data_IF_086756769521
#
_entry.id   IF_086756769521
#
_cell.length_a   1.000
_cell.length_b   1.000
_cell.length_c   1.000
_cell.angle_alpha   90.00
_cell.angle_beta   90.00
_cell.angle_gamma   90.00
#
_symmetry.space_group_name_H-M   'P 1'
#
loop_
_entity.id
_entity.type
_entity.pdbx_description
1 polymer ?
#
# COMPACT_ATOMS: atom_id res chain seq x y z
N UNK A 1 0.19 -24.94 -0.87
CA UNK A 1 -1.45 -24.45 -0.42
C UNK A 1 -1.72 -23.45 -1.25
N UNK A 2 -3.15 -23.13 -1.42
CA UNK A 2 -3.77 -22.25 -2.13
C UNK A 2 -3.49 -20.68 -1.41
N UNK A 3 -2.72 -20.74 -0.75
CA UNK A 3 -2.03 -18.84 -0.42
C UNK A 3 -1.16 -18.42 -1.46
N UNK A 4 -0.64 -18.71 -2.45
CA UNK A 4 0.36 -18.53 -3.73
C UNK A 4 -0.64 -18.11 -5.11
N UNK A 5 -1.71 -18.46 -4.74
CA UNK A 5 -1.97 -18.07 -6.28
C UNK A 5 -2.54 -16.82 -6.61
N UNK A 6 -2.87 -16.39 -6.01
CA UNK A 6 -3.05 -14.43 -5.72
C UNK A 6 -1.79 -13.31 -5.65
N UNK A 7 -0.75 -13.13 -6.01
CA UNK A 7 -0.36 -12.11 -6.05
C UNK A 7 -1.11 -11.14 -6.00
N UNK A 8 -1.16 -10.50 -4.54
CA UNK A 8 -2.05 -9.27 -4.19
C UNK A 8 -1.64 -7.95 -5.36
N UNK A 9 -2.79 -7.90 -6.11
CA UNK A 9 -2.53 -7.04 -7.16
C UNK A 9 -2.67 -5.02 -6.48
N UNK A 10 -1.91 -5.12 -6.38
CA UNK A 10 -1.65 -3.50 -5.64
C UNK A 10 -1.48 -2.57 -6.62
N UNK A 11 -2.97 -2.34 -6.94
CA UNK A 11 -3.66 -1.13 -7.56
C UNK A 11 -3.21 0.17 -6.89
N UNK A 12 -3.31 1.07 -7.83
CA UNK A 12 -3.23 2.43 -6.58
C UNK A 12 -4.75 2.88 -6.13
N UNK A 13 -5.69 2.37 -6.91
CA UNK A 13 -7.16 2.64 -6.44
C UNK A 13 -7.57 1.45 -5.36
N UNK A 14 -6.74 0.27 -5.06
CA UNK A 14 -7.07 -0.72 -3.97
C UNK A 14 -6.44 -0.27 -2.94
N UNK A 15 -5.13 0.63 -3.10
CA UNK A 15 -4.46 0.93 -1.85
C UNK A 15 -5.40 2.30 -1.57
N UNK A 16 -5.63 2.89 -2.22
CA UNK A 16 -6.74 4.03 -1.89
C UNK A 16 -8.01 3.66 -0.77
N UNK A 17 -8.31 2.79 -1.71
CA UNK A 17 -9.90 2.10 -0.63
C UNK A 17 -9.36 1.58 0.87
N UNK A 18 -8.52 0.81 0.95
CA UNK A 18 -7.91 -0.09 1.88
C UNK A 18 -7.42 1.29 2.99
N UNK A 19 -6.96 2.04 2.82
CA UNK A 19 -6.92 3.63 3.69
C UNK A 19 -7.65 4.08 3.75
N UNK A 20 -8.86 4.60 3.22
CA UNK A 20 -10.43 5.19 3.39
C UNK A 20 -10.82 4.35 4.96
N UNK A 21 -10.61 2.84 4.23
CA UNK A 21 -11.25 1.60 5.05
C UNK A 21 -10.68 1.05 6.20
N UNK A 22 -9.52 1.41 6.53
CA UNK A 22 -8.31 1.26 7.71
C UNK A 22 -8.59 2.78 8.73
N UNK A 23 -9.12 3.57 7.89
CA UNK A 23 -9.17 5.19 8.66
C UNK A 23 -11.20 5.50 9.24
N UNK A 24 -11.55 4.34 8.64
CA UNK A 24 -13.25 4.27 9.23
C UNK A 24 -13.13 3.22 10.26
N UNK A 25 -12.91 2.21 9.80
CA UNK A 25 -13.18 0.91 10.75
C UNK A 25 -12.34 0.98 12.02
N UNK A 26 -10.70 1.32 11.68
CA UNK A 26 -9.92 1.32 12.91
C UNK A 26 -9.50 2.62 13.46
N UNK A 27 -9.93 3.56 12.62
CA UNK A 27 -9.07 5.21 13.08
C UNK A 27 -8.04 5.17 12.28
N UNK A 28 -6.87 5.94 13.37
CA UNK A 28 -5.68 6.62 13.05
C UNK A 28 -4.74 5.01 13.30
N UNK A 29 -5.11 4.52 14.25
CA UNK A 29 -4.39 3.11 15.15
C UNK A 29 -4.26 2.28 14.23
N UNK A 30 -5.25 1.41 13.18
CA UNK A 30 -5.43 0.75 12.16
C UNK A 30 -4.66 1.20 11.29
N UNK A 31 -4.90 2.20 10.55
CA UNK A 31 -3.96 3.03 9.08
C UNK A 31 -2.30 3.05 10.01
N UNK A 32 -1.92 2.80 11.14
CA UNK A 32 -0.77 3.05 11.54
C UNK A 32 -0.04 1.70 11.34
N UNK A 33 -1.25 0.89 11.49
CA UNK A 33 -0.09 -0.74 11.66
C UNK A 33 -0.12 -1.02 10.43
N UNK A 34 -0.80 -0.63 9.48
CA UNK A 34 -1.03 -0.81 7.77
C UNK A 34 -0.06 -0.38 7.40
N UNK A 35 -0.22 1.00 7.13
CA UNK A 35 0.18 2.13 6.31
C UNK A 35 1.42 2.85 7.15
N UNK A 36 2.81 3.25 6.32
CA UNK A 36 3.42 4.42 6.36
C UNK A 36 3.60 5.28 5.34
N UNK A 37 3.18 6.60 5.80
CA UNK A 37 3.05 8.19 5.05
C UNK A 37 4.55 8.56 4.99
N UNK A 38 4.84 8.86 3.68
CA UNK A 38 6.37 9.68 3.95
C UNK A 38 6.40 10.17 2.19
N UNK A 39 7.03 11.26 2.15
CA UNK A 39 6.60 12.26 0.87
C UNK A 39 8.21 11.60 0.41
N UNK A 40 7.58 11.14 -1.08
CA UNK A 40 8.23 10.58 -2.31
C UNK A 40 8.62 11.23 -2.59
N UNK A 41 10.49 11.24 -3.09
CA UNK A 41 11.08 11.91 -4.03
C UNK A 41 10.76 11.99 -5.43
N UNK A 42 11.05 13.43 -6.24
CA UNK A 42 10.56 13.09 -7.14
C UNK A 42 11.16 12.61 -8.53
N UNK A 43 10.78 11.77 -8.67
CA UNK A 43 11.15 10.99 -9.61
C UNK A 43 10.63 10.11 -10.73
N UNK A 44 10.91 10.26 -11.65
CA UNK A 44 9.85 9.49 -13.09
C UNK A 44 9.92 8.03 -12.77
N UNK A 45 8.72 7.49 -12.95
CA UNK A 45 7.93 6.08 -12.60
C UNK A 45 9.09 4.77 -13.19
N UNK A 46 9.57 5.56 -14.36
CA UNK A 46 10.22 4.18 -14.81
C UNK A 46 11.36 4.28 -13.94
N UNK A 47 12.09 4.95 -13.10
CA UNK A 47 13.21 4.70 -12.52
C UNK A 47 12.43 4.46 -11.24
N UNK A 48 11.21 4.49 -10.49
CA UNK A 48 10.54 4.40 -9.66
C UNK A 48 10.54 2.38 -9.62
N UNK A 49 10.34 1.97 -10.49
CA UNK A 49 10.25 0.48 -11.26
C UNK A 49 11.50 -0.03 -11.12
N UNK A 50 12.56 0.40 -11.82
CA UNK A 50 13.87 -0.33 -11.35
C UNK A 50 14.56 -0.39 -10.20
N UNK A 51 14.32 0.86 -9.30
CA UNK A 51 14.73 0.79 -7.47
C UNK A 51 13.38 -0.46 -7.23
N UNK A 52 11.91 -0.38 -7.43
CA UNK A 52 11.29 -1.50 -6.74
C UNK A 52 11.84 -2.79 -6.89
N UNK A 53 12.54 -3.00 -8.23
CA UNK A 53 12.67 -4.53 -8.88
C UNK A 53 14.12 -4.56 -7.75
N UNK A 54 15.19 -3.63 -8.26
CA UNK A 54 16.47 -3.80 -7.13
C UNK A 54 16.34 -3.95 -5.72
N UNK A 55 15.15 -3.86 -5.03
CA UNK A 55 14.79 -3.86 -3.88
C UNK A 55 13.98 -5.05 -3.46
N UNK A 56 12.82 -5.71 -4.20
CA UNK A 56 12.14 -7.10 -4.26
C UNK A 56 13.50 -7.96 -4.52
N UNK A 57 14.95 -8.06 -5.66
CA UNK A 57 15.25 -8.64 -5.71
C UNK A 57 16.65 -8.73 -4.53
N UNK A 58 16.64 -8.15 -4.18
CA UNK A 58 18.36 -7.34 -3.62
C UNK A 58 18.58 -6.38 -2.19
N UNK A 59 17.64 -6.71 -1.56
CA UNK A 59 17.41 -5.76 -0.30
C UNK A 59 17.73 -6.79 0.69
N UNK A 60 17.82 -7.61 0.79
CA UNK A 60 17.86 -9.09 1.80
C UNK A 60 19.80 -8.25 1.90
N UNK A 61 20.64 -8.43 0.86
CA UNK A 61 21.63 -8.45 1.13
C UNK A 61 22.31 -7.00 0.63
N UNK A 62 21.71 -5.95 0.47
CA UNK A 62 22.24 -4.49 0.21
C UNK A 62 21.35 -3.27 0.87
N UNK A 63 21.61 -3.16 2.51
CA UNK A 63 20.95 -2.21 3.01
C UNK A 63 20.51 -0.46 2.08
N UNK A 64 21.35 -0.31 1.66
CA UNK A 64 21.40 0.77 0.60
C UNK A 64 21.87 0.62 -1.19
N UNK A 65 21.07 1.15 -1.92
CA UNK A 65 20.96 1.33 -3.27
C UNK A 65 22.58 1.57 -3.89
N UNK A 66 23.37 2.14 -2.95
CA UNK A 66 24.91 2.70 -3.31
C UNK A 66 25.46 1.10 -3.17
N UNK A 67 25.14 0.13 -2.65
CA UNK A 67 26.03 -0.62 -2.27
C UNK A 67 25.60 -2.15 -2.68
N UNK A 68 24.81 -1.31 -3.96
CA UNK A 68 24.39 -3.12 -4.78
C UNK A 68 25.71 -2.86 -6.18
N UNK A 69 25.69 -3.77 -6.76
CA UNK A 69 27.34 -3.71 -7.85
C UNK A 69 26.21 -2.83 -8.88
N UNK A 70 26.98 -2.97 -9.64
CA UNK A 70 26.24 -1.58 -11.66
C UNK A 70 25.65 -2.91 -12.26
N UNK A 71 26.66 -4.31 -12.36
CA UNK A 71 26.18 -4.83 -13.20
C UNK A 71 24.60 -5.49 -12.96
N UNK A 72 24.57 -5.15 -11.42
CA UNK A 72 23.20 -5.85 -11.29
C UNK A 72 22.04 -4.64 -11.77
N UNK A 73 22.78 -3.52 -11.11
CA UNK A 73 21.62 -2.36 -11.29
C UNK A 73 21.56 -2.33 -13.32
N UNK A 74 22.01 -3.02 -13.93
CA UNK A 74 22.67 -2.76 -15.43
C UNK A 74 21.75 -3.58 -15.52
N UNK A 75 21.53 -4.79 -15.42
CA UNK A 75 20.97 -5.98 -15.53
C UNK A 75 19.22 -5.64 -15.15
N UNK A 76 18.66 -4.88 -14.18
CA UNK A 76 17.64 -4.55 -13.97
C UNK A 76 17.43 -3.75 -14.85
N UNK A 77 17.69 -2.88 -15.41
CA UNK A 77 17.55 -1.97 -15.90
C UNK A 77 17.21 -2.36 -17.74
N UNK A 78 17.88 -3.20 -17.97
CA UNK A 78 17.81 -4.05 -19.30
C UNK A 78 16.40 -4.70 -19.25
N UNK A 79 16.49 -5.70 -17.91
CA UNK A 79 14.67 -6.40 -17.61
C UNK A 79 13.49 -5.78 -17.99
N UNK A 80 13.86 -4.85 -17.38
CA UNK A 80 12.42 -3.17 -17.35
C UNK A 80 12.62 -2.59 -18.59
N UNK A 81 13.83 -2.67 -19.53
CA UNK A 81 14.02 -1.60 -20.75
C UNK A 81 14.01 -0.31 -20.72
N UNK A 82 14.37 -0.20 -19.30
CA UNK A 82 14.64 1.57 -18.96
C UNK A 82 15.82 2.33 -20.32
N UNK A 83 15.22 3.41 -20.35
CA UNK A 83 15.98 3.71 -21.44
C UNK A 83 17.13 2.94 -22.58
N UNK A 84 16.71 2.73 -23.07
CA UNK A 84 17.79 1.12 -24.12
C UNK A 84 18.70 1.92 -24.52
N UNK A 85 18.55 3.20 -25.03
CA UNK A 85 19.56 4.02 -26.11
C UNK A 85 20.48 4.29 -24.98
N UNK A 86 20.13 4.50 -23.91
CA UNK A 86 21.61 4.66 -22.78
C UNK A 86 22.60 3.92 -22.91
N UNK A 87 23.76 4.35 -22.96
CA UNK A 87 24.96 3.21 -22.20
C UNK A 87 24.40 2.77 -20.49
N UNK A 88 24.47 1.98 -20.45
CA UNK A 88 24.81 0.86 -19.26
C UNK A 88 24.95 1.42 -17.96
N UNK A 89 26.42 1.95 -18.07
CA UNK A 89 26.95 2.71 -17.18
C UNK A 89 25.91 4.19 -16.75
N UNK A 90 25.79 4.33 -17.33
CA UNK A 90 24.61 5.85 -17.33
C UNK A 90 23.24 5.73 -16.95
N UNK A 91 23.10 4.49 -17.28
CA UNK A 91 21.55 4.02 -16.74
C UNK A 91 22.00 3.91 -15.00
N UNK A 92 22.37 3.17 -14.88
CA UNK A 92 22.99 2.78 -13.61
C UNK A 92 23.68 3.67 -12.75
N UNK A 93 24.18 4.81 -12.76
CA UNK A 93 24.74 5.99 -12.51
C UNK A 93 23.09 7.02 -12.00
N UNK A 94 23.08 7.15 -13.06
CA UNK A 94 21.19 8.07 -13.08
C UNK A 94 20.44 7.19 -11.58
N UNK A 95 20.42 5.81 -12.10
CA UNK A 95 19.09 5.24 -10.26
C UNK A 95 20.11 5.00 -9.22
N UNK A 96 21.60 5.06 -9.24
CA UNK A 96 22.04 5.42 -8.03
C UNK A 96 21.77 6.89 -7.42
N UNK A 97 21.96 7.69 -8.61
CA UNK A 97 22.37 9.36 -8.08
C UNK A 97 20.56 9.56 -7.37
N UNK A 98 19.56 9.20 -8.14
CA UNK A 98 18.02 9.60 -8.30
C UNK A 98 17.55 8.83 -7.13
N UNK A 99 18.22 7.80 -6.84
CA UNK A 99 16.68 6.54 -6.29
C UNK A 99 17.53 6.09 -4.71
N UNK A 100 18.50 6.71 -4.06
CA UNK A 100 18.81 6.29 -3.08
C UNK A 100 17.80 6.71 -2.02
N UNK A 101 17.06 7.71 -2.12
CA UNK A 101 15.92 8.30 -1.09
C UNK A 101 14.86 7.67 -0.77
N UNK A 102 14.44 7.02 -2.40
CA UNK A 102 13.10 6.18 -2.45
C UNK A 102 13.54 4.69 -2.27
N UNK A 103 14.94 4.06 -2.48
CA UNK A 103 15.20 2.83 -2.23
C UNK A 103 15.04 2.88 -0.06
N UNK A 104 15.59 3.92 0.50
CA UNK A 104 15.61 4.39 2.19
C UNK A 104 14.68 3.87 2.86
N UNK A 105 13.18 4.77 2.01
CA UNK A 105 12.01 4.49 2.26
C UNK A 105 11.19 3.13 2.44
N UNK A 106 11.84 2.45 1.04
CA UNK A 106 11.73 1.12 0.88
C UNK A 106 11.57 0.66 1.98
N UNK A 107 12.97 0.42 2.84
CA UNK A 107 13.25 -0.53 3.77
C UNK A 107 12.76 0.04 5.04
N UNK A 108 12.14 1.64 5.04
CA UNK A 108 11.36 1.72 6.52
C UNK A 108 10.23 1.44 6.46
N UNK A 109 9.32 0.88 5.01
CA UNK A 109 8.42 0.93 4.97
C UNK A 109 8.41 -1.15 5.14
N UNK A 110 9.05 -1.77 5.18
CA UNK A 110 9.44 -3.29 5.46
C UNK A 110 7.80 -3.79 6.12
N UNK A 111 6.73 -4.51 5.85
CA UNK A 111 5.82 -4.69 6.43
C UNK A 111 4.75 -4.01 6.80
N UNK A 112 4.90 -2.87 5.79
CA UNK A 112 3.86 -1.70 5.76
C UNK A 112 3.87 -1.49 4.32
N UNK A 113 2.61 -1.19 3.80
CA UNK A 113 2.26 -0.42 2.54
C UNK A 113 2.87 1.20 2.93
N UNK A 114 3.71 1.36 1.96
CA UNK A 114 3.89 2.73 1.61
C UNK A 114 3.04 3.72 0.83
N UNK A 115 2.89 4.66 1.03
CA UNK A 115 1.90 5.74 1.23
C UNK A 115 2.52 7.19 0.76
N UNK A 116 2.43 7.87 -0.02
CA UNK A 116 2.24 9.48 -0.29
C UNK A 116 1.35 10.07 0.63
N UNK A 117 2.09 11.24 0.77
CA UNK A 117 1.35 12.67 1.73
C UNK A 117 -0.07 12.65 1.26
N UNK A 118 0.27 13.50 -0.25
CA UNK A 118 -1.11 13.49 -1.29
C UNK A 118 -2.25 12.76 -0.83
N UNK A 119 -2.23 11.53 -0.77
CA UNK A 119 -2.78 10.27 -1.09
C UNK A 119 -3.62 10.34 0.43
N UNK A 120 -2.71 10.18 1.71
CA UNK A 120 -3.45 10.45 2.64
C UNK A 120 -4.00 11.00 2.81
N UNK A 121 -3.75 12.43 3.00
CA UNK A 121 -4.66 13.88 2.47
C UNK A 121 -5.62 13.39 2.07
N UNK A 122 -5.97 12.81 0.44
CA UNK A 122 -7.15 12.74 0.09
C UNK A 122 -8.18 11.65 1.23
N UNK A 123 -7.10 10.68 1.79
CA UNK A 123 -7.85 9.71 1.74
C UNK A 123 -8.72 10.26 3.39
N UNK A 124 -7.92 10.79 3.71
CA UNK A 124 -8.40 11.80 4.95
C UNK A 124 -9.99 12.73 4.76
N UNK A 125 -9.50 13.31 3.98
CA UNK A 125 -10.81 14.02 2.99
C UNK A 125 -11.84 13.49 2.77
N UNK A 126 -11.81 12.47 1.91
CA UNK A 126 -12.51 11.28 2.12
C UNK A 126 -13.53 10.93 2.86
N UNK A 127 -12.97 10.25 3.98
CA UNK A 127 -13.43 9.71 5.46
C UNK A 127 -14.15 11.12 6.02
N UNK A 128 -13.62 11.81 6.05
CA UNK A 128 -14.08 13.61 6.66
C UNK A 128 -15.49 13.81 5.77
N UNK A 129 -15.51 13.57 4.73
CA UNK A 129 -16.46 14.22 3.75
C UNK A 129 -17.81 12.99 3.89
N UNK A 130 -17.51 11.44 4.06
CA UNK A 130 -17.99 10.65 4.46
C UNK A 130 -19.29 10.60 5.54
N UNK A 131 -18.28 11.44 6.53
CA UNK A 131 -19.12 11.24 7.91
C UNK A 131 -20.10 12.77 8.46
N UNK A 132 -19.36 13.83 7.08
CA UNK A 132 -19.87 15.02 7.75
C UNK A 132 -21.34 14.91 6.49
N UNK A 133 -21.59 14.29 5.42
CA UNK A 133 -22.95 14.03 4.61
C UNK A 133 -23.53 13.49 5.51
N UNK A 134 -25.06 14.58 5.08
CA UNK A 134 -26.47 14.45 5.78
C UNK A 134 -26.59 13.04 5.25
N UNK A 135 -26.72 12.08 3.94
CA UNK A 135 -26.98 10.62 4.30
C UNK A 135 -26.16 9.56 4.58
N UNK A 136 -24.68 9.60 5.04
CA UNK A 136 -23.58 8.62 5.51
C UNK A 136 -23.68 8.75 6.57
N UNK A 137 -23.91 10.33 7.23
CA UNK A 137 -23.77 10.44 8.67
C UNK A 137 -24.14 9.68 9.71
N UNK A 138 -24.81 8.80 9.59
CA UNK A 138 -25.79 8.37 10.43
C UNK A 138 -25.32 6.61 10.84
N UNK A 139 -24.62 6.42 9.70
CA UNK A 139 -23.47 5.03 10.18
C UNK A 139 -22.49 5.38 10.66
N UNK A 140 -21.65 6.90 10.84
CA UNK A 140 -20.52 6.56 11.13
C UNK A 140 -20.82 7.41 13.01
N UNK A 141 -22.01 7.61 13.76
CA UNK A 141 -22.55 7.85 14.80
C UNK A 141 -22.37 6.87 15.35
N UNK A 142 -21.37 7.46 16.76
CA UNK A 142 -20.95 6.52 18.05
C UNK A 142 -21.81 6.09 18.70
N UNK A 143 -21.85 4.29 19.35
CA UNK A 143 -22.33 3.89 19.41
C UNK A 143 -22.72 4.15 21.30
N UNK A 144 -23.37 5.34 21.32
CA UNK A 144 -23.86 5.83 22.96
C UNK A 144 -24.27 4.17 24.04
N UNK A 145 -23.20 3.78 24.67
CA UNK A 145 -23.65 3.22 25.69
C UNK A 145 -24.98 3.45 26.46
N UNK A 146 -25.47 4.21 26.17
CA UNK A 146 -26.98 3.98 26.81
C UNK A 146 -28.43 4.04 25.82
N UNK A 147 -27.50 3.92 24.33
CA UNK A 147 -28.53 3.60 23.48
C UNK A 147 -28.77 2.11 22.65
N UNK A 148 -29.49 1.11 23.38
CA UNK A 148 -29.02 -0.39 23.35
C UNK A 148 -30.13 -0.08 21.97
N UNK A 149 -30.26 0.42 21.06
CA UNK A 149 -31.65 0.33 19.97
C UNK A 149 -30.70 -0.24 18.96
N UNK A 150 -29.18 -0.49 18.35
CA UNK A 150 -28.71 -0.84 17.06
C UNK A 150 -27.05 -1.24 17.27
N UNK A 151 -27.09 -2.25 17.36
CA UNK A 151 -25.26 -2.45 17.31
C UNK A 151 -24.93 -2.71 15.98
N UNK A 152 -23.87 -1.80 15.84
CA UNK A 152 -23.24 -1.80 13.96
C UNK A 152 -22.01 -2.48 14.92
N UNK A 153 -22.29 -3.37 13.91
CA UNK A 153 -20.38 -4.15 13.32
C UNK A 153 -20.31 -4.06 11.91
N UNK A 154 -18.76 -3.67 12.37
CA UNK A 154 -18.15 -3.36 10.31
C UNK A 154 -16.87 -4.71 10.59
N UNK A 155 -16.97 -4.85 9.24
CA UNK A 155 -16.40 -5.71 8.55
C UNK A 155 -16.48 -7.37 9.40
N UNK A 156 -17.57 -8.07 9.41
CA UNK A 156 -18.08 -9.10 10.11
C UNK A 156 -17.62 -10.17 9.63
N UNK A 157 -16.58 -10.83 10.18
CA UNK A 157 -16.37 -12.52 9.25
C UNK A 157 -16.91 -13.21 9.19
N UNK A 158 -17.72 -13.70 8.38
CA UNK A 158 -18.57 -15.13 8.02
C UNK A 158 -18.04 -16.87 7.73
N UNK A 159 -17.72 -17.55 8.25
CA UNK A 159 -17.32 -19.03 7.87
C UNK A 159 -18.38 -19.97 7.90
N UNK A 160 -18.53 -20.55 6.53
CA UNK A 160 -19.77 -21.44 7.03
C UNK A 160 -19.22 -22.51 5.69
N UNK A 161 -20.25 -23.32 5.56
CA UNK A 161 -19.46 -24.50 4.68
C UNK A 161 -21.03 -25.27 3.77
N UNK A 162 -21.12 -25.11 2.65
CA UNK A 162 -22.30 -25.82 1.78
C UNK A 162 -21.39 -26.60 0.70
N UNK A 163 -22.46 -28.03 0.93
CA UNK A 163 -22.02 -28.81 0.20
C UNK A 163 -20.40 -29.42 -0.23
N UNK A 164 -20.16 -29.21 1.22
CA UNK A 164 -18.31 -29.21 1.18
C UNK A 164 -17.27 -28.86 1.08
N UNK A 165 -18.12 -27.33 0.69
CA UNK A 165 -17.04 -26.25 -0.07
C UNK A 165 -16.91 -25.15 1.37
N UNK A 166 -15.76 -24.86 1.93
CA UNK A 166 -15.55 -23.88 2.47
C UNK A 166 -16.23 -22.30 2.17
N UNK A 167 -16.60 -21.75 2.47
CA UNK A 167 -17.39 -20.39 2.61
C UNK A 167 -16.79 -19.51 3.40
N UNK A 168 -16.27 -18.51 3.08
CA UNK A 168 -16.08 -17.01 3.75
C UNK A 168 -16.93 -15.79 3.21
N UNK A 169 -17.23 -15.02 3.97
CA UNK A 169 -17.55 -13.55 3.67
C UNK A 169 -17.34 -12.84 4.49
N UNK A 170 -17.28 -11.46 4.24
CA UNK A 170 -17.25 -10.70 4.94
C UNK A 170 -18.69 -9.58 4.75
N UNK A 171 -19.03 -8.77 5.32
CA UNK A 171 -20.28 -7.84 5.25
C UNK A 171 -19.48 -6.48 6.23
N UNK A 172 -19.07 -5.32 4.91
CA UNK A 172 -18.49 -3.95 5.72
C UNK A 172 -19.22 -3.72 6.56
N UNK A 173 -20.23 -3.49 6.93
CA UNK A 173 -21.62 -3.23 7.87
C UNK A 173 -22.50 -3.90 8.00
N UNK A 174 -23.20 -4.25 9.29
CA UNK A 174 -24.15 -5.07 9.83
C UNK A 174 -24.80 -3.88 10.59
N UNK A 175 -25.82 -3.18 10.48
CA UNK A 175 -26.53 -3.04 11.08
C UNK A 175 -28.11 -3.48 12.04
#
# INVERSE_FOLDING_TARGET
>A
GLDKIFDKIESPSLIFGSMVDALITGGQDEFDNTFIVAEFPNIPDSQVNVIKYLFNNYSENYNSLLKIPDDLIIVATEVLEFQKNWKPETRAKVIKENGVEYYNLLHISIGKTLVNTKDYQDAQACVKALKENAFTSEFFVENNPFDNTIDKFYQLKFQGEYEGIKLRCMADLIM
#
